data_IF_765518422041
#
_entry.id   IF_765518422041
#
_cell.length_a   1.000
_cell.length_b   1.000
_cell.length_c   1.000
_cell.angle_alpha   90.00
_cell.angle_beta   90.00
_cell.angle_gamma   90.00
#
_symmetry.space_group_name_H-M   'P 1'
#
loop_
_entity.id
_entity.type
_entity.pdbx_description
1 polymer ?
#
# COMPACT_ATOMS: atom_id res chain seq x y z
N UNK A 1 24.69 -8.58 2.88
CA UNK A 1 23.13 -8.95 3.70
C UNK A 1 22.19 -8.44 2.99
N UNK A 2 21.58 -9.56 2.19
CA UNK A 2 19.97 -9.58 1.63
C UNK A 2 18.92 -9.31 2.37
N UNK A 3 18.78 -7.96 2.46
CA UNK A 3 17.78 -7.33 3.66
C UNK A 3 16.43 -7.34 2.50
N UNK A 4 15.86 -8.50 3.18
CA UNK A 4 14.47 -8.38 2.87
C UNK A 4 13.46 -7.64 3.56
N UNK A 5 12.67 -6.85 3.14
CA UNK A 5 11.80 -5.77 3.98
C UNK A 5 10.67 -6.96 3.93
N UNK A 6 9.77 -7.13 5.40
CA UNK A 6 8.81 -8.02 5.76
C UNK A 6 7.80 -6.81 5.46
N UNK A 7 6.43 -7.12 4.73
CA UNK A 7 5.33 -6.19 4.43
C UNK A 7 4.19 -7.33 4.69
N UNK A 8 2.69 -6.80 4.88
CA UNK A 8 1.95 -7.27 5.12
C UNK A 8 0.97 -6.72 3.48
N UNK A 9 0.29 -7.94 2.96
CA UNK A 9 -0.51 -7.47 1.56
C UNK A 9 -2.29 -7.61 2.43
N UNK A 10 -2.75 -7.21 1.58
CA UNK A 10 -4.02 -6.75 1.50
C UNK A 10 -4.99 -6.37 0.62
N UNK A 11 -6.24 -7.13 -0.18
CA UNK A 11 -6.75 -7.20 -1.11
C UNK A 11 -6.39 -7.74 -2.68
N UNK A 12 -5.33 -8.60 -1.84
CA UNK A 12 -5.18 -9.61 -3.09
C UNK A 12 -5.74 -11.12 -2.93
N UNK A 13 -7.08 -11.22 -2.07
CA UNK A 13 -7.56 -12.27 -2.27
C UNK A 13 -8.17 -13.27 -0.85
N UNK A 14 -8.93 -13.42 -0.26
CA UNK A 14 -9.56 -13.84 1.21
C UNK A 14 -7.98 -14.47 1.89
N UNK A 15 -7.35 -15.08 1.17
CA UNK A 15 -6.01 -16.28 1.45
C UNK A 15 -5.04 -15.23 1.65
N UNK A 16 -4.56 -14.15 1.40
CA UNK A 16 -3.48 -13.52 0.99
C UNK A 16 -3.67 -12.22 2.23
N UNK A 17 -4.68 -11.67 2.39
CA UNK A 17 -4.88 -10.47 3.43
C UNK A 17 -4.10 -10.79 4.60
N UNK A 18 -3.68 -9.36 4.93
CA UNK A 18 -2.90 -9.38 6.32
C UNK A 18 -1.75 -9.99 6.70
N UNK A 19 -1.19 -11.06 5.57
CA UNK A 19 -0.13 -12.16 5.79
C UNK A 19 1.13 -11.44 5.49
N UNK A 20 2.12 -11.59 6.49
CA UNK A 20 3.27 -10.74 6.19
C UNK A 20 4.15 -11.75 5.00
N UNK A 21 4.42 -11.11 4.08
CA UNK A 21 5.51 -11.86 2.98
C UNK A 21 6.99 -11.02 3.00
N UNK A 22 7.94 -11.71 2.49
CA UNK A 22 9.69 -11.35 2.45
C UNK A 22 9.45 -10.50 1.13
N UNK A 23 9.49 -9.65 0.70
CA UNK A 23 10.01 -8.83 -0.55
C UNK A 23 11.94 -8.58 -0.82
N UNK A 24 11.61 -9.51 -2.03
CA UNK A 24 13.46 -9.38 -2.81
C UNK A 24 13.89 -7.63 -3.24
N UNK A 25 12.87 -7.11 -3.77
CA UNK A 25 13.57 -5.29 -4.51
C UNK A 25 13.31 -4.54 -3.44
N UNK A 26 13.71 -3.67 -3.10
CA UNK A 26 12.91 -1.89 -2.62
C UNK A 26 11.66 -1.84 -2.91
N UNK A 27 10.62 -2.31 -2.09
CA UNK A 27 9.32 -2.43 -2.81
C UNK A 27 9.62 -0.77 -2.97
N UNK A 28 8.49 -0.37 -3.80
CA UNK A 28 8.42 1.38 -4.02
C UNK A 28 7.26 1.53 -3.23
N UNK A 29 7.93 2.74 -2.61
CA UNK A 29 7.08 3.39 -1.04
C UNK A 29 5.61 3.58 -1.55
N UNK A 30 5.30 4.23 -2.63
CA UNK A 30 4.07 4.58 -3.26
C UNK A 30 3.11 3.11 -3.34
N UNK A 31 3.67 1.90 -3.26
CA UNK A 31 2.95 0.40 -3.23
C UNK A 31 2.83 0.35 -2.01
N UNK A 32 3.93 0.88 -0.94
CA UNK A 32 3.40 0.72 0.25
C UNK A 32 2.41 1.97 0.76
N UNK A 33 0.89 1.81 1.95
CA UNK A 33 0.31 2.64 2.69
C UNK A 33 1.04 3.21 3.53
N UNK A 34 1.63 4.82 3.48
CA UNK A 34 2.43 4.91 4.86
C UNK A 34 2.01 5.32 6.21
N UNK A 35 0.70 4.73 6.09
CA UNK A 35 -0.63 4.91 7.29
C UNK A 35 -0.35 4.16 7.89
N UNK A 36 -0.60 2.75 7.88
CA UNK A 36 -0.46 1.18 8.02
C UNK A 36 0.78 0.33 7.72
N UNK A 37 1.80 0.95 6.67
CA UNK A 37 3.12 0.17 5.96
C UNK A 37 2.24 -1.24 5.74
N UNK A 38 1.20 -1.38 4.64
CA UNK A 38 0.79 -2.95 4.37
C UNK A 38 0.64 -2.42 2.59
N UNK A 39 1.32 -3.40 1.82
CA UNK A 39 0.89 -3.43 0.76
C UNK A 39 -0.38 -3.61 0.28
N UNK A 40 -1.19 -2.98 0.03
CA UNK A 40 -2.58 -2.59 -0.72
C UNK A 40 -2.60 -3.39 -2.23
N UNK A 41 -3.79 -3.89 -2.48
CA UNK A 41 -3.97 -4.15 -3.74
C UNK A 41 -4.78 -3.24 -4.35
N UNK A 42 -5.18 -1.89 -4.07
CA UNK A 42 -5.10 -0.92 -4.87
C UNK A 42 -4.63 0.10 -3.60
N UNK A 43 -3.50 1.22 -3.95
CA UNK A 43 -3.34 2.17 -3.55
C UNK A 43 -3.75 3.30 -3.67
N UNK A 44 -4.00 4.45 -3.27
CA UNK A 44 -4.70 5.69 -3.56
C UNK A 44 -3.80 6.57 -3.26
N UNK A 45 -3.33 7.00 -4.66
CA UNK A 45 -1.96 8.26 -3.97
C UNK A 45 -2.92 9.99 -3.98
N UNK A 46 -2.23 10.45 -3.05
CA UNK A 46 -2.83 11.42 -2.54
C UNK A 46 -2.24 12.48 -3.16
N UNK A 47 -2.66 13.94 -3.12
CA UNK A 47 -1.76 15.10 -3.95
C UNK A 47 -0.77 15.62 -2.97
N UNK A 48 -0.93 14.91 -1.97
CA UNK A 48 0.15 15.44 -1.13
C UNK A 48 1.53 14.71 -1.03
N UNK A 49 1.18 13.46 -2.07
CA UNK A 49 2.30 12.71 -2.50
C UNK A 49 2.37 11.72 -1.71
N UNK A 50 1.11 11.21 -0.71
CA UNK A 50 1.17 9.98 -0.08
C UNK A 50 0.65 9.15 0.03
N UNK A 51 1.30 7.79 -0.09
CA UNK A 51 0.03 6.46 -0.84
C UNK A 51 -0.45 6.02 0.31
N UNK A 52 -2.22 5.61 0.25
CA UNK A 52 -2.39 5.28 1.12
C UNK A 52 -3.58 3.86 1.00
N UNK A 53 -3.87 3.07 1.76
CA UNK A 53 -4.72 2.33 1.22
C UNK A 53 -6.20 2.46 0.89
N UNK A 54 -7.33 1.44 0.65
CA UNK A 54 -8.47 2.06 0.47
C UNK A 54 -8.95 2.64 2.10
N UNK A 55 -8.89 1.34 2.95
CA UNK A 55 -9.46 1.47 4.12
C UNK A 55 -9.04 2.81 4.82
N UNK A 56 -7.49 3.06 4.65
CA UNK A 56 -7.23 4.45 5.24
C UNK A 56 -7.25 5.47 4.65
N UNK A 57 -7.94 5.59 3.35
CA UNK A 57 -8.37 6.88 2.47
C UNK A 57 -9.89 6.49 2.86
N UNK A 58 -10.76 5.82 3.11
CA UNK A 58 -11.75 6.10 3.88
C UNK A 58 -11.68 6.75 5.41
N UNK A 59 -11.27 6.10 5.83
CA UNK A 59 -10.84 7.26 7.19
C UNK A 59 -10.27 8.64 7.01
N UNK A 60 -9.50 9.05 6.08
CA UNK A 60 -8.91 10.03 6.00
C UNK A 60 -10.40 11.13 5.21
N UNK A 61 -11.53 10.34 4.74
CA UNK A 61 -12.65 11.43 3.98
C UNK A 61 -13.29 11.39 5.69
N UNK A 62 -13.33 10.54 6.27
CA UNK A 62 -14.42 10.69 7.82
C UNK A 62 -14.20 11.68 8.40
N UNK A 63 -12.30 11.89 8.47
CA UNK A 63 -11.91 12.96 9.22
C UNK A 63 -12.06 14.32 8.85
N UNK A 64 -12.98 14.04 7.65
CA UNK A 64 -12.58 15.54 7.10
C UNK A 64 -12.21 15.72 5.71
N UNK A 65 -12.10 14.58 5.22
CA UNK A 65 -11.32 14.94 3.72
C UNK A 65 -9.93 15.18 3.52
N UNK A 66 -9.31 15.19 4.59
CA UNK A 66 -7.54 15.15 4.84
C UNK A 66 -6.57 13.87 4.97
N UNK A 67 -5.69 13.94 5.08
CA UNK A 67 -4.93 13.11 4.59
C UNK A 67 -3.95 13.09 6.05
N UNK A 68 -4.30 12.21 7.16
CA UNK A 68 -3.79 11.71 8.47
C UNK A 68 -2.08 11.82 8.28
N UNK A 69 -1.34 11.65 7.64
CA UNK A 69 0.09 12.27 7.85
C UNK A 69 0.57 13.52 7.93
N UNK A 70 -0.64 14.72 6.87
CA UNK A 70 0.37 16.14 7.34
C UNK A 70 -0.99 16.80 7.22
N UNK A 71 -1.95 16.72 7.06
CA UNK A 71 -3.36 17.24 7.63
C UNK A 71 -3.63 18.01 6.12
N UNK A 72 -3.10 17.80 5.15
CA UNK A 72 -3.53 18.22 3.82
C UNK A 72 -5.17 17.76 2.93
N UNK A 73 -5.51 19.13 2.73
CA UNK A 73 -6.66 18.64 2.02
C UNK A 73 -7.18 17.19 0.71
N UNK A 74 -7.80 16.40 1.25
CA UNK A 74 -7.81 15.71 -0.19
C UNK A 74 -8.58 16.55 -1.04
N UNK A 75 -7.86 16.92 -2.07
CA UNK A 75 -8.41 17.95 -3.42
C UNK A 75 -9.20 16.86 -4.09
N UNK A 76 -10.74 16.91 -4.77
CA UNK A 76 -11.60 16.49 -5.04
C UNK A 76 -11.20 15.72 -6.30
N UNK A 77 -9.66 15.97 -7.43
CA UNK A 77 -9.44 16.03 -8.56
C UNK A 77 -8.37 15.39 -8.95
N UNK A 78 -7.13 15.31 -7.66
CA UNK A 78 -6.02 14.53 -8.15
C UNK A 78 -6.00 13.32 -7.04
N UNK A 79 -6.86 12.16 -6.76
CA UNK A 79 -6.38 10.99 -6.34
C UNK A 79 -6.51 9.74 -7.80
N UNK A 80 -4.60 9.60 -7.87
CA UNK A 80 -4.46 8.48 -9.01
C UNK A 80 -4.64 7.19 -8.14
N UNK A 81 -5.21 6.71 -8.39
CA UNK A 81 -5.26 5.10 -8.06
C UNK A 81 -4.67 4.05 -8.83
N UNK A 82 -3.41 3.35 -8.16
CA UNK A 82 -2.76 2.38 -8.36
C UNK A 82 -2.68 1.17 -8.13
N UNK A 83 -3.65 0.13 -8.69
CA UNK A 83 -3.92 -1.04 -8.83
C UNK A 83 -2.69 -2.45 -9.04
N UNK A 84 -2.28 -3.35 -8.18
CA UNK A 84 -1.30 -4.28 -8.27
C UNK A 84 -2.03 -5.65 -8.37
N UNK A 85 -1.82 -6.62 -9.26
CA UNK A 85 -2.35 -7.72 -9.25
C UNK A 85 -1.68 -8.76 -8.30
N UNK A 86 -1.99 -9.77 -8.12
CA UNK A 86 -1.28 -10.96 -7.31
C UNK A 86 -0.46 -11.44 -8.57
N UNK A 87 -0.33 -11.36 -9.60
CA UNK A 87 0.81 -11.96 -10.79
C UNK A 87 2.10 -11.47 -10.12
N UNK A 88 1.58 -9.73 -9.81
CA UNK A 88 3.08 -8.68 -10.12
C UNK A 88 3.59 -8.71 -8.71
N UNK A 89 2.04 -8.92 -7.40
CA UNK A 89 3.18 -9.11 -6.38
C UNK A 89 3.97 -10.47 -6.18
N UNK A 90 3.59 -11.23 -6.65
CA UNK A 90 4.25 -12.63 -6.82
C UNK A 90 5.87 -12.56 -7.36
N UNK A 91 5.68 -11.66 -8.38
CA UNK A 91 7.47 -11.15 -8.82
C UNK A 91 7.91 -10.49 -8.11
N UNK A 92 7.29 -9.85 -7.01
CA UNK A 92 8.43 -8.71 -5.72
C UNK A 92 8.80 -9.89 -4.44
N UNK A 93 7.82 -11.06 -4.09
CA UNK A 93 8.02 -11.92 -3.88
C UNK A 93 9.18 -12.89 -3.19
N UNK A 94 10.17 -12.97 -2.39
CA UNK A 94 11.25 -13.88 -2.35
C UNK A 94 10.85 -15.55 -1.73
N UNK A 95 10.86 -16.25 -3.13
CA UNK A 95 10.36 -17.62 -3.31
C UNK A 95 11.54 -18.03 -1.81
N UNK A 96 11.43 -18.56 -0.58
CA UNK A 96 11.58 -19.45 0.15
C UNK A 96 12.17 -20.39 -0.25
N UNK A 97 13.51 -20.31 -0.61
CA UNK A 97 14.37 -21.72 -1.22
C UNK A 97 14.24 -22.40 0.22
N UNK A 98 13.74 -23.53 0.35
CA UNK A 98 13.82 -24.54 1.30
C UNK A 98 13.64 -25.62 0.42
#
# INVERSE_FOLDING_TARGET
MLGGTTYCVSGFGKGLDMRPMNFKDTIQKIRVCSLCSVIPSTVVLLPCSHSVCELCFDKCLEDGERCLLDQERLGQECLEKLTLSEEKLATWQVSELF
#
